data_IF_453839062848
#
_entry.id   IF_453839062848
#
_cell.length_a   1.000
_cell.length_b   1.000
_cell.length_c   1.000
_cell.angle_alpha   90.00
_cell.angle_beta   90.00
_cell.angle_gamma   90.00
#
_symmetry.space_group_name_H-M   'P 1'
#
loop_
_entity.id
_entity.type
_entity.pdbx_description
1 polymer ?
#
# COMPACT_ATOMS: atom_id res chain seq x y z
N UNK A 1 69.07 44.98 43.85
CA UNK A 1 68.36 44.59 42.32
C UNK A 1 67.16 43.76 42.92
N UNK A 2 66.04 44.56 42.83
CA UNK A 2 64.60 44.59 43.57
C UNK A 2 63.76 43.48 43.07
N UNK A 3 62.97 42.72 43.84
CA UNK A 3 62.02 41.53 43.65
C UNK A 3 60.87 41.93 42.99
N UNK A 4 60.24 41.38 42.08
CA UNK A 4 59.12 41.54 41.75
C UNK A 4 57.92 40.31 42.39
N UNK A 5 57.38 40.52 43.59
CA UNK A 5 56.39 39.88 44.16
C UNK A 5 54.84 40.96 44.06
N UNK A 6 54.26 40.72 43.43
CA UNK A 6 52.80 40.56 43.02
C UNK A 6 51.62 40.16 41.80
N UNK A 7 50.59 39.18 42.27
CA UNK A 7 49.61 38.75 41.50
C UNK A 7 48.92 37.76 41.92
N UNK A 8 49.00 37.28 42.69
CA UNK A 8 47.98 36.18 42.93
C UNK A 8 46.82 36.51 44.46
N UNK A 9 45.88 37.20 43.86
CA UNK A 9 44.24 36.95 44.62
C UNK A 9 43.62 37.78 43.27
N UNK A 10 42.82 36.57 42.62
CA UNK A 10 41.39 37.19 41.81
C UNK A 10 41.19 35.96 40.49
N UNK A 11 40.86 35.54 41.41
CA UNK A 11 39.85 33.79 40.82
C UNK A 11 39.58 32.98 41.88
N UNK A 12 38.27 33.58 42.34
CA UNK A 12 37.41 32.80 43.46
C UNK A 12 36.02 33.12 43.49
N UNK A 13 35.56 33.98 41.98
CA UNK A 13 34.05 34.39 41.80
C UNK A 13 33.86 33.49 40.41
N UNK A 14 33.42 32.66 40.01
CA UNK A 14 33.17 31.75 38.93
C UNK A 14 32.42 30.44 39.33
N UNK A 15 32.11 30.14 40.01
CA UNK A 15 32.05 28.78 40.69
C UNK A 15 29.47 28.44 40.27
N UNK A 16 29.01 29.52 40.54
CA UNK A 16 27.88 29.75 40.72
C UNK A 16 27.12 29.55 39.18
N UNK A 17 27.84 30.64 38.42
CA UNK A 17 27.12 30.95 37.17
C UNK A 17 27.11 30.01 36.14
N UNK A 18 28.51 29.04 35.81
CA UNK A 18 29.13 28.30 35.18
C UNK A 18 27.47 26.49 35.06
N UNK A 19 27.46 26.36 36.72
CA UNK A 19 25.86 25.35 36.65
C UNK A 19 25.03 25.47 35.73
N UNK A 20 24.63 27.03 36.21
CA UNK A 20 22.86 27.30 35.58
C UNK A 20 23.52 27.27 34.20
N UNK A 21 24.64 27.54 33.78
CA UNK A 21 24.85 27.76 31.91
C UNK A 21 24.61 26.76 31.59
N UNK A 22 25.13 25.08 32.34
CA UNK A 22 25.40 23.79 31.94
C UNK A 22 23.81 23.08 31.81
N UNK A 23 22.76 23.74 33.08
CA UNK A 23 21.20 23.02 33.17
C UNK A 23 20.80 23.83 32.10
N UNK A 24 20.76 25.02 31.61
CA UNK A 24 20.03 25.70 30.23
C UNK A 24 20.37 24.55 29.22
N UNK A 25 21.75 24.99 29.04
CA UNK A 25 22.17 24.26 27.65
C UNK A 25 22.00 22.84 27.58
N UNK A 26 22.01 21.81 28.66
CA UNK A 26 21.41 20.38 28.22
C UNK A 26 19.51 20.34 28.47
N UNK A 27 18.78 21.82 28.86
CA UNK A 27 17.51 21.79 28.92
C UNK A 27 16.69 22.16 27.01
N UNK A 28 17.85 22.97 27.05
CA UNK A 28 17.37 23.65 25.09
C UNK A 28 18.02 22.64 24.08
N UNK A 29 19.07 21.67 24.51
CA UNK A 29 19.37 20.75 23.61
C UNK A 29 18.46 19.36 23.76
N UNK A 30 17.79 19.46 24.85
CA UNK A 30 16.99 17.98 25.08
C UNK A 30 15.30 18.62 24.48
N UNK A 31 15.34 20.06 24.27
CA UNK A 31 14.19 20.25 23.24
C UNK A 31 14.14 20.22 22.00
N UNK A 32 15.80 19.96 20.97
CA UNK A 32 16.03 20.01 19.60
C UNK A 32 15.64 18.58 19.30
N UNK A 33 15.69 17.14 20.13
CA UNK A 33 15.74 15.62 20.07
C UNK A 33 14.45 15.43 20.41
N UNK A 34 13.35 16.17 20.16
CA UNK A 34 12.00 15.69 19.76
C UNK A 34 11.85 15.65 18.71
N UNK A 35 12.16 13.73 18.24
CA UNK A 35 11.24 13.41 16.57
C UNK A 35 9.85 14.39 16.40
N UNK A 36 10.38 15.17 15.40
CA UNK A 36 8.75 15.40 14.85
C UNK A 36 8.20 14.33 14.70
N UNK A 37 7.16 14.03 15.26
CA UNK A 37 6.14 12.94 14.85
C UNK A 37 5.47 13.80 13.52
N UNK A 38 6.22 12.48 12.62
CA UNK A 38 6.00 12.87 10.96
C UNK A 38 3.76 12.49 11.47
N UNK A 39 3.01 14.00 11.60
CA UNK A 39 2.28 13.26 10.70
C UNK A 39 1.90 12.52 9.71
N UNK A 40 1.79 11.32 9.76
CA UNK A 40 0.93 10.81 8.79
C UNK A 40 0.60 11.72 7.63
N UNK A 41 1.34 12.37 6.92
CA UNK A 41 0.75 12.70 6.21
C UNK A 41 0.06 11.55 4.80
N UNK A 42 -1.24 11.27 4.82
CA UNK A 42 -2.01 10.13 3.98
C UNK A 42 -1.75 10.97 2.19
N UNK A 43 -0.57 10.44 2.62
CA UNK A 43 -0.07 9.90 0.88
C UNK A 43 -1.48 9.92 0.15
N UNK A 44 -2.21 10.24 -0.47
CA UNK A 44 -2.94 9.59 -1.44
C UNK A 44 -2.78 8.24 -2.37
N UNK A 45 -3.30 7.66 -2.73
CA UNK A 45 -2.98 6.46 -3.26
C UNK A 45 -2.10 6.96 -4.96
N UNK A 46 -1.19 6.31 -5.36
CA UNK A 46 -1.18 6.63 -6.77
C UNK A 46 -1.28 5.28 -7.58
N UNK A 47 -1.58 5.17 -9.31
CA UNK A 47 -0.97 4.21 -9.28
C UNK A 47 -0.32 2.92 -9.26
N UNK A 48 0.84 4.50 -8.76
CA UNK A 48 2.60 3.40 -8.47
C UNK A 48 2.40 2.51 -6.65
N UNK A 49 1.32 2.85 -6.12
CA UNK A 49 1.22 2.08 -5.23
C UNK A 49 0.66 0.43 -5.09
N UNK A 50 0.05 0.10 -6.44
CA UNK A 50 0.01 -1.15 -7.03
C UNK A 50 1.27 -1.66 -7.68
N UNK A 51 2.20 -2.90 -7.44
CA UNK A 51 3.09 -3.01 -7.84
C UNK A 51 3.47 -4.34 -7.32
N UNK A 52 4.10 -5.33 -8.16
CA UNK A 52 4.48 -6.71 -8.05
C UNK A 52 3.05 -7.56 -8.07
N UNK A 53 3.48 -8.92 -7.52
CA UNK A 53 2.51 -10.13 -7.66
C UNK A 53 1.66 -10.07 -6.01
N UNK A 54 0.47 -10.79 -6.58
CA UNK A 54 -0.39 -10.59 -5.75
C UNK A 54 -1.03 -12.07 -5.80
N UNK A 55 -1.17 -13.06 -4.64
CA UNK A 55 -2.22 -13.97 -4.60
C UNK A 55 -4.05 -14.15 -4.40
N UNK A 56 -4.26 -13.79 -5.35
CA UNK A 56 -6.01 -13.39 -5.56
C UNK A 56 -6.84 -14.78 -5.30
N UNK A 57 -8.07 -14.35 -4.59
CA UNK A 57 -8.97 -15.48 -4.79
C UNK A 57 -10.12 -14.77 -4.66
N UNK A 58 -11.27 -15.07 -5.28
CA UNK A 58 -12.66 -14.55 -5.16
C UNK A 58 -13.86 -15.63 -5.19
N UNK A 59 -14.57 -15.21 -4.32
CA UNK A 59 -15.85 -16.15 -4.60
C UNK A 59 -16.87 -15.04 -4.84
N UNK A 60 -18.19 -16.20 -5.19
CA UNK A 60 -19.85 -15.32 -5.89
C UNK A 60 -20.64 -16.38 -6.21
N UNK A 61 -21.52 -15.61 -7.08
CA UNK A 61 -21.90 -16.22 -8.32
C UNK A 61 -22.45 -15.46 -9.74
N UNK A 62 -22.21 -15.84 -10.64
CA UNK A 62 -23.29 -15.63 -11.88
C UNK A 62 -24.36 -15.86 -11.40
N UNK A 63 -25.59 -14.70 -11.81
CA UNK A 63 -27.20 -14.93 -11.82
C UNK A 63 -27.70 -14.30 -12.90
N UNK A 64 -27.18 -13.54 -14.06
CA UNK A 64 -27.30 -13.18 -15.48
C UNK A 64 -26.19 -13.43 -15.94
N UNK A 65 -26.36 -13.13 -17.81
CA UNK A 65 -25.31 -12.53 -18.54
C UNK A 65 -24.27 -13.87 -18.76
N UNK A 66 -25.22 -15.34 -18.45
CA UNK A 66 -23.40 -16.16 -19.21
C UNK A 66 -24.35 -17.04 -18.50
N UNK A 67 -23.30 -18.26 -18.19
CA UNK A 67 -23.63 -19.61 -17.29
C UNK A 67 -23.71 -19.21 -16.02
N UNK A 68 -24.78 -19.46 -15.52
CA UNK A 68 -25.55 -19.72 -14.14
C UNK A 68 -25.06 -19.93 -13.04
N UNK A 69 -24.61 -19.31 -12.03
CA UNK A 69 -24.18 -20.59 -10.74
C UNK A 69 -23.21 -20.04 -9.81
N UNK A 70 -22.50 -21.15 -8.45
CA UNK A 70 -21.83 -20.61 -8.01
C UNK A 70 -20.10 -20.92 -8.57
N UNK A 71 -19.07 -19.25 -7.73
CA UNK A 71 -18.21 -19.11 -8.42
C UNK A 71 -17.17 -19.60 -7.66
N UNK A 72 -16.03 -19.83 -7.98
CA UNK A 72 -14.86 -20.05 -7.16
C UNK A 72 -13.43 -19.86 -7.86
N UNK A 73 -12.79 -18.80 -7.64
CA UNK A 73 -11.13 -18.35 -8.39
C UNK A 73 -10.31 -18.73 -7.73
N UNK A 74 -9.15 -18.59 -7.89
CA UNK A 74 -7.86 -18.31 -7.32
C UNK A 74 -6.59 -18.31 -8.13
N UNK A 75 -5.43 -17.72 -7.87
CA UNK A 75 -4.68 -17.63 -9.31
C UNK A 75 -3.40 -16.32 -8.24
N UNK A 76 -3.06 -15.69 -9.53
CA UNK A 76 -1.83 -14.89 -9.48
C UNK A 76 -2.28 -13.52 -10.06
N UNK A 77 -2.28 -12.14 -9.50
CA UNK A 77 -2.43 -11.29 -10.64
C UNK A 77 -1.22 -10.17 -10.11
N UNK A 78 -0.72 -9.23 -11.30
CA UNK A 78 1.00 -9.04 -11.25
C UNK A 78 0.28 -7.09 -11.43
N UNK A 79 0.39 -6.44 -10.99
CA UNK A 79 0.82 -5.01 -11.36
C UNK A 79 1.67 -4.65 -11.39
N UNK A 80 2.11 -3.43 -12.82
CA UNK A 80 3.56 -3.00 -13.09
C UNK A 80 3.55 -1.51 -12.45
N UNK A 81 2.45 -1.01 -11.32
CA UNK A 81 2.56 -0.19 -11.34
C UNK A 81 2.55 1.46 -12.11
N UNK A 82 2.22 0.93 -13.34
CA UNK A 82 1.80 2.34 -14.83
C UNK A 82 0.72 1.89 -15.13
N UNK A 83 -0.39 1.07 -15.13
CA UNK A 83 -1.66 0.96 -15.14
C UNK A 83 -2.05 -0.52 -15.84
N UNK A 84 -0.80 -1.69 -15.92
CA UNK A 84 -0.89 -2.64 -16.61
C UNK A 84 -0.96 -3.68 -15.62
N UNK A 85 -2.40 -4.69 -16.06
CA UNK A 85 -2.43 -5.93 -15.24
C UNK A 85 -2.36 -6.74 -16.49
N UNK A 86 -1.65 -7.93 -15.12
CA UNK A 86 -2.02 -9.41 -15.52
C UNK A 86 -2.38 -10.56 -14.77
N UNK A 87 -3.11 -11.60 -15.50
CA UNK A 87 -3.74 -12.81 -14.19
C UNK A 87 -3.76 -13.95 -14.61
N UNK A 88 -3.25 -14.64 -14.02
CA UNK A 88 -3.13 -16.36 -14.12
C UNK A 88 -4.44 -16.80 -13.17
N UNK A 89 -5.17 -17.52 -13.61
CA UNK A 89 -6.25 -17.75 -12.67
C UNK A 89 -7.06 -19.35 -13.13
N UNK A 90 -7.54 -19.91 -12.23
CA UNK A 90 -8.55 -21.07 -12.12
C UNK A 90 -9.56 -20.43 -11.58
N UNK A 91 -10.48 -20.96 -12.47
CA UNK A 91 -12.35 -20.63 -12.18
C UNK A 91 -13.00 -22.57 -11.89
N UNK A 92 -13.57 -22.61 -11.18
CA UNK A 92 -14.89 -23.22 -10.81
C UNK A 92 -16.07 -22.55 -10.59
N UNK A 93 -17.15 -23.05 -11.57
CA UNK A 93 -18.43 -23.30 -11.69
C UNK A 93 -19.07 -24.03 -11.36
N UNK A 94 -20.06 -23.89 -10.14
CA UNK A 94 -20.82 -25.27 -9.84
C UNK A 94 -20.00 -26.37 -9.96
N UNK A 95 -18.20 -26.48 -9.07
CA UNK A 95 -17.88 -27.41 -8.64
C UNK A 95 -17.03 -28.18 -10.13
N UNK A 96 -17.29 -27.45 -11.62
CA UNK A 96 -16.55 -27.59 -12.85
C UNK A 96 -15.92 -27.00 -13.04
N UNK A 97 -14.40 -26.97 -13.59
CA UNK A 97 -13.42 -26.30 -13.96
C UNK A 97 -13.76 -25.39 -15.74
N UNK A 98 -14.25 -24.14 -15.11
CA UNK A 98 -14.22 -23.54 -16.32
C UNK A 98 -12.96 -22.64 -16.94
N UNK A 99 -12.39 -22.10 -16.38
CA UNK A 99 -10.90 -22.01 -16.71
C UNK A 99 -9.69 -22.20 -15.84
N UNK A 100 -8.98 -23.36 -16.47
CA UNK A 100 -7.89 -23.70 -15.79
C UNK A 100 -6.16 -22.93 -16.00
N UNK A 101 -5.96 -22.24 -15.47
CA UNK A 101 -4.59 -21.47 -15.18
C UNK A 101 -4.84 -20.74 -16.52
N UNK A 102 -5.88 -19.54 -16.89
CA UNK A 102 -6.22 -18.70 -18.12
C UNK A 102 -5.49 -17.88 -17.76
N UNK A 103 -4.93 -17.12 -18.44
CA UNK A 103 -4.19 -15.79 -18.57
C UNK A 103 -4.91 -14.92 -19.24
N UNK A 104 -4.98 -13.80 -18.31
CA UNK A 104 -5.39 -12.31 -18.73
C UNK A 104 -4.44 -11.35 -18.89
N UNK A 105 -4.89 -10.29 -19.40
CA UNK A 105 -4.28 -9.04 -19.36
C UNK A 105 -5.41 -7.55 -19.46
N UNK A 106 -4.97 -6.87 -19.08
CA UNK A 106 -5.89 -5.55 -18.96
C UNK A 106 -4.86 -4.36 -18.38
N UNK A 107 -6.01 -3.55 -17.78
CA UNK A 107 -5.81 -2.21 -17.42
C UNK A 107 -6.28 -2.26 -15.94
N UNK A 108 -5.54 -0.99 -14.87
CA UNK A 108 -6.26 -0.48 -13.85
C UNK A 108 -5.77 0.68 -13.85
N UNK A 109 -6.87 1.83 -13.03
CA UNK A 109 -6.31 2.86 -12.54
C UNK A 109 -6.74 2.86 -10.79
N UNK A 110 -5.81 3.88 -10.45
CA UNK A 110 -6.36 4.41 -8.71
C UNK A 110 -6.63 5.45 -8.64
N UNK A 111 -7.22 6.08 -7.88
CA UNK A 111 -7.81 7.24 -7.10
C UNK A 111 -6.84 7.63 -6.06
N UNK A 112 -7.03 8.80 -6.16
CA UNK A 112 -6.04 9.53 -4.60
C UNK A 112 -7.05 8.98 -3.26
N UNK A 113 -7.91 8.27 -3.34
CA UNK A 113 -8.62 7.89 -1.89
C UNK A 113 -8.23 6.46 -2.06
N UNK A 114 -7.23 6.02 -2.82
CA UNK A 114 -7.08 4.41 -2.87
C UNK A 114 -7.89 3.67 -3.06
N UNK A 115 -9.27 3.79 -3.56
CA UNK A 115 -10.09 3.13 -4.75
C UNK A 115 -9.66 3.38 -6.18
N UNK A 116 -10.17 2.08 -7.12
CA UNK A 116 -9.58 2.37 -8.58
C UNK A 116 -10.59 0.96 -9.35
N UNK A 117 -10.17 1.15 -10.02
CA UNK A 117 -10.68 -0.32 -11.12
C UNK A 117 -10.30 -0.64 -11.97
N UNK A 118 -10.49 -2.09 -12.23
CA UNK A 118 -9.44 -3.34 -13.21
C UNK A 118 -10.50 -3.45 -14.05
N UNK A 119 -9.81 -3.79 -15.23
CA UNK A 119 -10.90 -4.55 -16.60
C UNK A 119 -9.90 -5.61 -16.77
N UNK A 120 -10.15 -6.86 -16.93
CA UNK A 120 -9.09 -7.80 -17.22
C UNK A 120 -9.77 -8.71 -18.64
N UNK A 121 -8.88 -8.99 -19.69
CA UNK A 121 -9.18 -9.51 -20.87
C UNK A 121 -9.26 -11.05 -20.76
N UNK A 122 -9.78 -11.87 -21.23
CA UNK A 122 -9.60 -13.36 -21.40
C UNK A 122 -9.84 -13.19 -22.64
N UNK A 123 -8.92 -13.93 -23.99
CA UNK A 123 -9.17 -14.17 -25.34
C UNK A 123 -10.19 -15.16 -25.32
N UNK A 124 -11.45 -15.33 -25.70
CA UNK A 124 -12.24 -16.71 -26.12
C UNK A 124 -12.60 -16.49 -27.42
N UNK A 125 -13.03 -18.50 -28.02
CA UNK A 125 -13.19 -18.75 -28.97
C UNK A 125 -14.34 -17.28 -30.10
N UNK A 126 -15.26 -17.07 -29.45
CA UNK A 126 -16.16 -16.44 -30.20
C UNK A 126 -16.03 -14.62 -29.58
N UNK A 127 -14.86 -14.47 -28.98
CA UNK A 127 -14.85 -12.67 -28.96
C UNK A 127 -13.89 -12.85 -27.50
N UNK A 128 -13.55 -11.68 -26.88
CA UNK A 128 -12.99 -11.39 -25.74
C UNK A 128 -13.94 -11.59 -25.13
N UNK A 129 -13.81 -11.88 -23.71
CA UNK A 129 -14.57 -11.99 -22.07
C UNK A 129 -14.00 -10.73 -21.52
N UNK A 130 -14.98 -9.81 -20.71
CA UNK A 130 -14.55 -8.81 -20.33
C UNK A 130 -14.51 -9.23 -18.74
N UNK A 131 -13.77 -9.17 -17.72
CA UNK A 131 -13.66 -8.61 -16.29
C UNK A 131 -13.79 -7.51 -15.84
N UNK A 132 -14.46 -6.99 -15.26
CA UNK A 132 -14.79 -5.31 -14.67
C UNK A 132 -15.17 -5.56 -13.36
N UNK A 133 -13.87 -4.60 -12.73
CA UNK A 133 -13.96 -4.91 -10.94
C UNK A 133 -13.16 -3.34 -10.47
N UNK A 134 -14.10 -3.05 -9.25
CA UNK A 134 -14.08 -1.51 -8.27
C UNK A 134 -13.43 -2.51 -7.24
N UNK A 135 -12.29 -1.78 -6.37
CA UNK A 135 -11.34 -2.23 -6.17
C UNK A 135 -11.29 -0.97 -4.59
N UNK A 136 -10.95 -1.37 -3.49
CA UNK A 136 -10.42 -0.47 -2.90
C UNK A 136 -8.69 -1.23 -2.59
N UNK A 137 -7.91 -0.32 -2.38
CA UNK A 137 -6.48 -0.81 -1.55
C UNK A 137 -6.50 -0.41 0.01
N UNK A 138 -5.37 -1.48 0.57
CA UNK A 138 -5.73 -1.24 2.19
C UNK A 138 -4.42 -2.01 2.70
N UNK A 139 -4.02 -1.21 3.60
CA UNK A 139 -2.54 -1.96 4.05
C UNK A 139 -1.46 -1.69 3.65
N UNK A 140 -1.35 -0.34 2.87
CA UNK A 140 -0.02 0.31 2.15
C UNK A 140 0.32 -0.61 1.00
N UNK A 141 -1.06 -0.74 0.25
CA UNK A 141 -0.53 -1.89 -0.87
C UNK A 141 -0.34 -3.16 -1.17
N UNK A 142 -0.48 -3.41 0.44
CA UNK A 142 -0.23 -4.62 0.74
C UNK A 142 -1.29 -5.75 0.11
N UNK A 143 -2.70 -5.42 -0.02
CA UNK A 143 -3.91 -5.87 0.07
C UNK A 143 -4.75 -4.89 -0.88
N UNK A 144 -5.47 -6.24 -1.91
CA UNK A 144 -6.38 -5.24 -2.90
C UNK A 144 -7.94 -6.23 -2.47
N UNK A 145 -9.21 -5.21 -2.04
CA UNK A 145 -10.09 -5.60 -1.45
C UNK A 145 -11.39 -5.12 -3.20
N UNK A 146 -11.67 -6.15 -3.72
CA UNK A 146 -12.56 -6.16 -5.02
C UNK A 146 -13.91 -6.62 -4.95
N UNK A 147 -14.58 -5.90 -5.88
CA UNK A 147 -15.94 -6.02 -6.45
C UNK A 147 -16.17 -6.26 -7.66
N UNK A 148 -16.65 -7.58 -8.30
CA UNK A 148 -16.72 -7.26 -10.12
C UNK A 148 -17.82 -6.52 -10.00
N UNK A 149 -18.21 -5.68 -11.43
CA UNK A 149 -18.87 -4.55 -11.76
C UNK A 149 -19.50 -5.42 -12.80
N UNK A 150 -19.47 -6.38 -13.54
CA UNK A 150 -19.62 -7.07 -14.62
C UNK A 150 -21.40 -7.59 -14.43
N UNK A 151 -22.21 -7.04 -15.09
CA UNK A 151 -23.76 -7.51 -15.22
C UNK A 151 -23.74 -8.75 -14.91
N UNK A 152 -25.29 -8.71 -14.15
CA UNK A 152 -25.29 -10.47 -13.68
C UNK A 152 -24.27 -11.61 -12.64
N UNK A 153 -22.87 -10.72 -12.01
CA UNK A 153 -22.12 -11.10 -11.07
C UNK A 153 -22.22 -10.27 -10.25
N UNK A 154 -22.32 -11.30 -8.30
CA UNK A 154 -22.58 -11.03 -7.55
C UNK A 154 -20.99 -11.54 -7.10
N UNK A 155 -19.92 -11.15 -7.26
CA UNK A 155 -18.50 -11.96 -6.74
C UNK A 155 -17.89 -10.65 -6.52
N UNK A 156 -17.30 -11.34 -5.22
CA UNK A 156 -16.33 -10.53 -4.41
C UNK A 156 -14.61 -11.39 -4.40
N UNK A 157 -13.70 -10.55 -3.47
CA UNK A 157 -12.79 -11.27 -3.61
C UNK A 157 -11.21 -10.31 -3.01
N UNK A 158 -10.45 -10.91 -3.03
CA UNK A 158 -9.44 -10.25 -2.52
C UNK A 158 -7.90 -10.41 -3.12
N UNK A 159 -7.10 -9.44 -2.89
CA UNK A 159 -5.55 -9.88 -3.54
C UNK A 159 -4.79 -9.13 -2.92
N UNK A 160 -3.79 -10.37 -2.02
CA UNK A 160 -2.32 -10.21 -1.34
C UNK A 160 -1.12 -10.50 -1.78
N UNK A 161 -0.36 -9.14 -1.49
CA UNK A 161 1.30 -9.13 -1.84
C UNK A 161 1.72 -10.22 -1.14
N UNK A 162 2.84 -11.11 -2.82
CA UNK A 162 3.21 -12.23 -2.10
C UNK A 162 4.84 -11.68 -1.77
#
# INVERSE_FOLDING_TARGET
>A
MKPISKLVSAIALRSRSSKLIIVVFSLVLALVLVPAASADDEEGCSIATLRGTYGIQSTGSIVAAGPIGLVAEAGIIKFDGQGGASQTTTVSLNGTILHNRASLSGDYRVHPDCTGDLTLVLPGATGPIMSTSDFVIVDHGKEVRLVNTGAGRVIAGNARKQ
#
